data_IF_886904138486
#
_entry.id   IF_886904138486
#
_cell.length_a   1.000
_cell.length_b   1.000
_cell.length_c   1.000
_cell.angle_alpha   90.00
_cell.angle_beta   90.00
_cell.angle_gamma   90.00
#
_symmetry.space_group_name_H-M   'P 1'
#
loop_
_entity.id
_entity.type
_entity.pdbx_description
1 polymer ?
#
# COMPACT_ATOMS: atom_id res chain seq x y z
N UNK A 1 -3.66 -6.45 -16.75
CA UNK A 1 -3.51 -6.15 -15.15
C UNK A 1 -1.93 -5.04 -15.02
N UNK A 2 -2.12 -4.41 -15.82
CA UNK A 2 -0.57 -2.96 -15.79
C UNK A 2 -1.35 -1.63 -15.29
N UNK A 3 -2.41 -1.15 -15.55
CA UNK A 3 -3.13 0.36 -15.03
C UNK A 3 -3.32 0.31 -13.31
N UNK A 4 -3.41 -0.43 -12.65
CA UNK A 4 -3.98 -0.37 -11.09
C UNK A 4 -2.64 -0.49 -10.62
N UNK A 5 -1.83 -1.55 -10.68
CA UNK A 5 -0.58 -1.53 -10.31
C UNK A 5 0.43 0.01 -10.38
N UNK A 6 0.37 0.71 -11.62
CA UNK A 6 0.82 1.45 -11.89
C UNK A 6 0.28 2.78 -11.08
N UNK A 7 -0.84 2.64 -10.40
CA UNK A 7 -1.54 3.89 -10.07
C UNK A 7 -1.56 3.36 -8.18
N UNK A 8 -1.45 2.31 -7.88
CA UNK A 8 -0.64 2.05 -6.49
C UNK A 8 0.97 2.55 -6.40
N UNK A 9 1.84 2.44 -7.16
CA UNK A 9 2.59 3.26 -7.59
C UNK A 9 2.58 4.56 -7.15
N UNK A 10 2.11 5.25 -8.02
CA UNK A 10 1.77 6.63 -8.26
C UNK A 10 1.38 7.24 -7.10
N UNK A 11 0.42 6.37 -6.66
CA UNK A 11 -0.42 6.86 -4.93
C UNK A 11 1.18 6.70 -4.14
N UNK A 12 1.71 5.55 -3.70
CA UNK A 12 2.55 5.70 -3.15
C UNK A 12 4.21 6.38 -3.28
N UNK A 13 3.79 6.68 -3.98
CA UNK A 13 5.45 7.82 -4.42
C UNK A 13 4.95 9.17 -3.83
N UNK A 14 4.15 9.65 -3.89
CA UNK A 14 3.38 10.47 -3.04
C UNK A 14 3.73 11.00 -1.25
N UNK A 15 3.39 9.69 -1.10
CA UNK A 15 3.81 8.91 0.63
C UNK A 15 5.19 8.35 0.86
N UNK A 16 6.22 9.35 1.09
CA UNK A 16 7.54 8.93 1.28
C UNK A 16 7.37 8.21 3.07
N UNK A 17 6.32 8.57 3.26
CA UNK A 17 6.23 7.14 4.56
C UNK A 17 5.42 6.56 4.70
N UNK A 18 4.89 6.30 3.28
CA UNK A 18 4.36 5.00 3.15
C UNK A 18 2.29 5.09 3.31
N UNK A 19 2.01 4.18 3.09
CA UNK A 19 0.48 4.36 3.74
C UNK A 19 -0.16 2.61 4.22
N UNK A 20 -1.24 2.92 5.15
CA UNK A 20 -1.40 2.08 5.55
C UNK A 20 -2.55 1.43 4.57
N UNK A 21 -3.43 -0.42 4.63
CA UNK A 21 -4.12 -0.69 3.55
C UNK A 21 -5.49 0.14 3.43
N UNK A 22 -6.03 0.62 4.32
CA UNK A 22 -7.23 1.52 4.32
C UNK A 22 -6.97 3.14 3.75
N UNK A 23 -5.33 3.86 3.85
CA UNK A 23 -5.52 4.68 3.20
C UNK A 23 -5.20 4.66 1.72
N UNK A 24 -4.28 3.57 1.32
CA UNK A 24 -4.28 3.17 0.05
C UNK A 24 -5.92 3.06 -1.04
N UNK A 25 -6.52 2.41 -0.10
CA UNK A 25 -8.25 2.45 -0.70
C UNK A 25 -8.87 3.78 -1.11
N UNK A 26 -8.60 4.48 -0.03
CA UNK A 26 -9.36 5.76 0.09
C UNK A 26 -8.57 6.72 -1.22
N UNK A 27 -7.37 6.67 -1.45
CA UNK A 27 -7.08 7.24 -2.50
C UNK A 27 -7.02 6.73 -4.10
N UNK A 28 -7.61 5.13 -3.93
CA UNK A 28 -8.17 4.64 -5.23
C UNK A 28 -9.61 4.37 -4.98
N UNK A 29 -10.64 5.55 -4.27
CA UNK A 29 -11.54 6.07 -4.04
C UNK A 29 -12.35 4.64 -4.31
N UNK A 30 -11.75 3.58 -3.18
CA UNK A 30 -12.58 2.41 -2.89
C UNK A 30 -13.26 2.13 -1.71
N UNK A 31 -13.93 1.58 -1.72
CA UNK A 31 -15.05 1.37 -0.06
C UNK A 31 -13.89 0.69 0.74
N UNK A 32 -14.26 0.77 2.33
CA UNK A 32 -13.35 -0.31 2.71
C UNK A 32 -14.15 -1.07 3.50
N UNK A 33 -13.83 -1.97 2.10
CA UNK A 33 -14.83 -3.36 2.69
C UNK A 33 -13.68 -4.52 2.48
N UNK A 34 -14.14 -5.67 3.48
CA UNK A 34 -13.38 -6.38 3.35
C UNK A 34 -12.40 -7.50 2.82
N UNK A 35 -13.67 -7.32 1.91
CA UNK A 35 -13.11 -7.70 0.06
C UNK A 35 -12.34 -6.89 -0.37
N UNK A 36 -12.45 -5.47 -0.33
CA UNK A 36 -11.55 -4.84 -0.96
C UNK A 36 -9.54 -4.40 -0.26
N UNK A 37 -10.19 -5.02 0.88
CA UNK A 37 -9.17 -5.14 1.50
C UNK A 37 -8.11 -6.35 1.28
N UNK A 38 -8.97 -7.46 1.47
CA UNK A 38 -8.11 -8.62 1.05
C UNK A 38 -7.75 -8.52 -0.73
N UNK A 39 -8.09 -8.15 -1.45
CA UNK A 39 -8.44 -8.10 -3.06
C UNK A 39 -6.66 -7.29 -3.02
N UNK A 40 -6.89 -6.04 -2.05
CA UNK A 40 -5.43 -5.16 -2.28
C UNK A 40 -4.57 -5.93 -1.49
N UNK A 41 -4.47 -6.60 -0.23
CA UNK A 41 -3.45 -7.02 -0.12
C UNK A 41 -2.95 -8.34 -1.06
N UNK A 42 -3.70 -9.08 -1.35
CA UNK A 42 -3.03 -9.96 -2.41
C UNK A 42 -2.53 -9.43 -3.48
N UNK A 43 -2.69 -8.31 -3.93
CA UNK A 43 -1.94 -7.18 -5.05
C UNK A 43 -0.77 -6.78 -4.81
N UNK A 44 -1.29 -6.66 -3.43
CA UNK A 44 0.68 -5.65 -2.97
C UNK A 44 1.82 -6.96 -3.01
N UNK A 45 0.95 -8.18 -2.37
CA UNK A 45 2.13 -9.05 -1.60
C UNK A 45 2.97 -9.40 -3.15
N UNK A 46 2.37 -9.69 -4.02
CA UNK A 46 3.10 -10.09 -5.69
C UNK A 46 3.78 -8.94 -6.36
N UNK A 47 3.67 -7.39 -5.60
CA UNK A 47 4.43 -6.25 -6.30
C UNK A 47 5.46 -5.99 -5.28
N UNK A 48 6.51 -6.64 -6.55
CA UNK A 48 8.08 -6.71 -6.01
C UNK A 48 8.44 -5.05 -5.83
N UNK A 49 8.08 -4.31 -6.32
CA UNK A 49 8.56 -2.36 -6.30
C UNK A 49 7.74 -2.28 -4.89
N UNK A 50 6.86 -2.98 -4.27
CA UNK A 50 6.64 -2.56 -2.90
C UNK A 50 6.85 -3.40 -1.88
N UNK A 51 7.18 -2.29 -0.94
CA UNK A 51 7.57 -3.10 0.36
C UNK A 51 6.90 -2.83 1.46
N UNK A 52 6.59 -4.44 2.22
CA UNK A 52 5.72 -4.11 3.94
C UNK A 52 6.60 -3.49 4.85
N UNK A 53 6.31 -2.85 5.48
CA UNK A 53 7.41 -2.47 6.96
C UNK A 53 6.09 -2.22 7.87
N UNK A 54 6.51 -2.79 9.32
CA UNK A 54 5.37 -2.84 10.32
C UNK A 54 6.21 -1.35 11.16
N UNK A 55 5.01 -0.43 11.26
CA UNK A 55 5.06 0.66 12.32
C UNK A 55 4.66 0.54 13.49
N UNK A 56 4.61 0.40 14.94
CA UNK A 56 4.36 0.91 16.39
C UNK A 56 3.65 2.25 16.38
N UNK A 57 1.97 2.27 16.44
CA UNK A 57 1.58 3.52 16.70
C UNK A 57 0.56 3.27 17.80
N UNK A 58 0.99 3.73 19.19
CA UNK A 58 -0.36 3.98 20.00
C UNK A 58 -0.34 2.33 20.39
N UNK A 59 0.84 1.81 20.97
CA UNK A 59 0.16 0.09 21.19
C UNK A 59 0.03 -0.65 20.38
N UNK A 60 0.00 -0.43 19.19
CA UNK A 60 -1.00 -1.34 17.57
C UNK A 60 0.32 -1.52 17.10
N UNK A 61 0.64 -2.65 16.52
CA UNK A 61 1.58 -2.41 15.12
C UNK A 61 0.46 -2.51 13.54
N UNK A 62 0.88 -1.46 12.95
CA UNK A 62 0.11 -1.09 11.82
C UNK A 62 1.11 -1.50 10.64
N UNK A 63 0.47 -2.26 9.56
CA UNK A 63 1.08 -2.59 8.18
C UNK A 63 1.19 -1.42 7.33
N UNK A 64 2.24 -0.63 6.87
CA UNK A 64 2.87 0.30 6.18
C UNK A 64 3.35 -0.47 4.60
N UNK A 65 2.69 0.09 3.61
CA UNK A 65 3.34 0.18 2.43
C UNK A 65 4.22 0.89 1.55
N UNK A 66 5.49 0.93 1.05
CA UNK A 66 6.17 1.78 0.67
C UNK A 66 6.56 1.19 -0.57
N UNK A 67 7.05 2.03 -2.02
CA UNK A 67 7.94 1.93 -2.72
C UNK A 67 9.06 1.50 -1.79
N UNK A 68 9.78 0.48 -3.15
CA UNK A 68 11.02 0.51 -2.73
C UNK A 68 11.72 1.11 -3.32
N UNK A 69 12.84 1.97 -2.71
CA UNK A 69 13.63 2.54 -2.97
C UNK A 69 15.50 2.33 -3.53
N UNK A 70 15.48 2.13 -4.37
CA UNK A 70 16.66 1.84 -4.72
C UNK A 70 18.14 2.73 -4.72
N UNK A 71 18.43 2.45 -3.40
CA UNK A 71 19.53 3.29 -3.66
C UNK A 71 20.42 2.65 -4.77
N UNK A 72 20.92 4.37 -5.45
CA UNK A 72 21.31 4.28 -6.34
C UNK A 72 23.21 4.50 -6.19
#
# INVERSE_FOLDING_TARGET
MKAEDKKIQEILSLYKEGLNLDGILIQLERELTNENRLLLTSKLQWNRGIIRTYQERTKQVCTIYKLKQFSS
#
